data_IF_977094838020
#
_entry.id   IF_977094838020
#
_cell.length_a   1.000
_cell.length_b   1.000
_cell.length_c   1.000
_cell.angle_alpha   90.00
_cell.angle_beta   90.00
_cell.angle_gamma   90.00
#
_symmetry.space_group_name_H-M   'P 1'
#
loop_
_entity.id
_entity.type
_entity.pdbx_description
1 polymer ?
#
# COMPACT_ATOMS: atom_id res chain seq x y z
N UNK A 1 -6.50 10.62 -4.72
CA UNK A 1 -5.89 11.46 -4.71
C UNK A 1 -4.89 12.53 -3.84
N UNK A 2 -5.26 12.50 -2.91
CA UNK A 2 -3.91 13.04 -2.22
C UNK A 2 -2.85 12.57 -2.45
N UNK A 3 -2.75 10.92 -2.03
CA UNK A 3 -1.64 10.32 -1.98
C UNK A 3 -0.83 10.39 -3.67
N UNK A 4 -2.10 10.14 -4.63
CA UNK A 4 -1.53 10.42 -6.23
C UNK A 4 -0.06 11.59 -6.26
N UNK A 5 -1.22 12.85 -6.08
CA UNK A 5 -0.24 13.95 -5.96
C UNK A 5 1.23 14.35 -5.35
N UNK A 6 1.60 13.69 -4.62
CA UNK A 6 2.68 12.90 -3.70
C UNK A 6 3.46 12.10 -4.34
N UNK A 7 2.82 10.97 -5.06
CA UNK A 7 3.30 9.67 -5.33
C UNK A 7 3.80 10.24 -6.66
N UNK A 8 3.43 10.71 -7.55
CA UNK A 8 3.65 10.96 -9.11
C UNK A 8 5.21 11.50 -9.21
N UNK A 9 5.17 12.73 -8.48
CA UNK A 9 6.25 13.46 -8.83
C UNK A 9 7.78 12.48 -8.17
N UNK A 10 7.11 12.33 -6.87
CA UNK A 10 7.85 10.85 -6.37
C UNK A 10 8.90 10.25 -7.42
N UNK A 11 7.90 9.52 -7.97
CA UNK A 11 8.32 8.56 -8.61
C UNK A 11 9.00 8.76 -9.80
N UNK A 12 8.42 10.43 -10.98
CA UNK A 12 9.11 10.67 -11.38
C UNK A 12 10.29 10.76 -11.30
N UNK A 13 10.59 11.47 -10.31
CA UNK A 13 12.08 11.69 -9.47
C UNK A 13 13.01 10.90 -9.54
N UNK A 14 12.45 9.58 -8.83
CA UNK A 14 13.39 8.63 -8.30
C UNK A 14 13.75 7.36 -9.05
N UNK A 15 12.42 7.00 -9.73
CA UNK A 15 12.15 5.78 -10.49
C UNK A 15 11.76 6.15 -12.12
N UNK A 16 12.74 6.80 -12.70
CA UNK A 16 11.91 7.42 -14.15
C UNK A 16 11.98 6.48 -15.39
N UNK A 17 11.51 5.02 -14.82
CA UNK A 17 11.72 4.00 -16.01
C UNK A 17 10.20 3.40 -15.52
N UNK A 18 9.57 4.17 -13.75
CA UNK A 18 7.95 3.92 -13.77
C UNK A 18 7.37 4.52 -14.02
N UNK A 19 5.98 4.19 -14.01
CA UNK A 19 5.05 5.08 -13.93
C UNK A 19 3.74 4.90 -12.92
N UNK A 20 3.08 5.89 -12.51
CA UNK A 20 1.99 5.49 -11.64
C UNK A 20 0.73 5.33 -12.21
N UNK A 21 0.42 4.16 -12.34
CA UNK A 21 -1.65 3.90 -12.66
C UNK A 21 -2.29 4.03 -11.60
N UNK A 22 -3.58 4.03 -11.90
CA UNK A 22 -4.70 4.08 -11.06
C UNK A 22 -5.45 3.05 -11.20
N UNK A 23 -5.89 2.22 -10.69
CA UNK A 23 -7.01 1.37 -10.35
C UNK A 23 -6.51 0.44 -11.43
N UNK A 24 -5.13 -0.13 -10.71
CA UNK A 24 -4.45 -1.57 -11.67
C UNK A 24 -5.37 -2.58 -12.16
N UNK A 25 -5.92 -3.36 -13.01
CA UNK A 25 -6.63 -4.59 -12.97
C UNK A 25 -5.61 -5.57 -13.00
N UNK A 26 -5.40 -6.69 -11.71
CA UNK A 26 -4.73 -7.53 -11.75
C UNK A 26 -5.47 -8.96 -12.50
N UNK A 27 -6.75 -8.64 -13.04
CA UNK A 27 -7.58 -9.78 -13.86
C UNK A 27 -7.03 -11.05 -14.09
N UNK A 28 -5.75 -10.55 -15.02
CA UNK A 28 -5.12 -11.68 -16.09
C UNK A 28 -4.43 -12.41 -15.36
N UNK A 29 -4.02 -12.22 -13.85
CA UNK A 29 -2.87 -13.31 -13.53
C UNK A 29 -4.03 -13.32 -11.91
N UNK A 30 -4.88 -12.57 -11.21
CA UNK A 30 -5.52 -12.67 -10.67
C UNK A 30 -6.66 -12.13 -10.65
N UNK A 31 -8.14 -13.18 -11.69
CA UNK A 31 -9.40 -12.38 -11.67
C UNK A 31 -9.71 -11.91 -10.72
N UNK A 32 -10.45 -10.38 -11.20
CA UNK A 32 -11.39 -9.77 -10.21
C UNK A 32 -10.61 -8.78 -8.66
N UNK A 33 -9.58 -9.12 -9.01
CA UNK A 33 -8.78 -7.78 -7.70
C UNK A 33 -8.02 -6.84 -8.76
N UNK A 34 -8.67 -5.58 -8.27
CA UNK A 34 -7.89 -3.74 -9.06
C UNK A 34 -7.32 -3.54 -7.66
N UNK A 35 -6.26 -3.31 -7.67
CA UNK A 35 -5.27 -2.26 -6.80
C UNK A 35 -5.46 -0.39 -7.03
N UNK A 36 -5.77 -0.12 -5.95
CA UNK A 36 -5.87 1.34 -5.91
C UNK A 36 -4.97 2.48 -7.09
N UNK A 37 -3.70 1.40 -6.69
CA UNK A 37 -2.24 2.27 -7.46
C UNK A 37 -1.27 0.82 -7.72
N UNK A 38 -0.82 1.58 -9.18
CA UNK A 38 0.42 0.43 -8.76
C UNK A 38 1.49 1.48 -9.85
N UNK A 39 3.16 1.15 -9.52
CA UNK A 39 4.25 1.41 -10.04
C UNK A 39 4.69 0.61 -10.67
N UNK A 40 4.38 0.61 -12.08
CA UNK A 40 4.46 -0.42 -13.39
C UNK A 40 5.97 0.38 -14.26
N UNK A 41 6.75 -0.87 -14.97
CA UNK A 41 7.78 -0.34 -15.09
C UNK A 41 7.06 -0.41 -17.09
N UNK A 42 7.57 0.96 -17.49
CA UNK A 42 7.29 1.52 -18.58
C UNK A 42 7.34 0.56 -19.87
N UNK A 43 8.54 -0.28 -19.62
CA UNK A 43 9.20 -1.39 -20.71
C UNK A 43 8.70 -2.06 -20.97
N UNK A 44 8.34 -3.25 -19.60
CA UNK A 44 7.89 -4.28 -19.53
C UNK A 44 5.76 -4.65 -19.04
N UNK A 45 5.74 -3.44 -19.20
CA UNK A 45 4.26 -2.95 -18.32
C UNK A 45 3.69 -3.89 -17.19
N UNK A 46 5.28 -4.45 -16.42
CA UNK A 46 5.01 -5.61 -15.46
C UNK A 46 4.67 -4.43 -14.13
N UNK A 47 3.83 -5.08 -12.97
CA UNK A 47 3.52 -3.87 -11.80
C UNK A 47 5.41 -4.21 -11.19
N UNK A 48 5.92 -3.38 -10.80
CA UNK A 48 6.48 -3.31 -9.41
C UNK A 48 6.55 -3.39 -7.90
N UNK A 49 5.41 -2.62 -7.77
CA UNK A 49 4.45 -2.56 -6.70
C UNK A 49 3.10 -1.78 -7.05
N UNK A 50 2.56 -2.92 -5.95
CA UNK A 50 1.40 -2.14 -5.67
C UNK A 50 0.79 -1.66 -4.66
N UNK A 51 -0.37 -0.59 -4.76
CA UNK A 51 -0.03 0.53 -3.47
C UNK A 51 -1.80 0.54 -3.28
N UNK A 52 -1.91 0.11 -1.77
CA UNK A 52 -3.77 0.17 -1.47
C UNK A 52 -3.79 1.20 -0.23
N UNK A 53 -4.98 2.06 -0.64
CA UNK A 53 -5.01 2.94 0.27
C UNK A 53 -5.77 2.69 1.34
N UNK A 54 -5.42 2.46 2.35
CA UNK A 54 -6.68 1.63 3.57
C UNK A 54 -7.27 2.99 4.15
N UNK A 55 -8.38 3.54 4.03
CA UNK A 55 -9.55 3.95 4.89
C UNK A 55 -9.90 2.84 6.18
N UNK A 56 -10.88 4.12 6.78
CA UNK A 56 -11.23 3.60 8.30
C UNK A 56 -12.18 2.53 8.20
N UNK A 57 -12.47 1.94 6.46
CA UNK A 57 -13.34 0.70 6.62
C UNK A 57 -12.75 -0.57 6.55
N UNK A 58 -11.52 -0.13 6.25
CA UNK A 58 -10.46 -1.52 5.75
C UNK A 58 -9.75 -2.01 7.40
N UNK A 59 -10.41 -1.15 8.23
CA UNK A 59 -9.88 -1.95 9.92
C UNK A 59 -10.89 -1.71 10.58
N UNK A 60 -11.03 -3.00 11.49
CA UNK A 60 -11.85 -3.58 12.53
C UNK A 60 -10.90 -3.64 13.55
N UNK A 61 -12.02 -3.71 15.19
CA UNK A 61 -11.57 -4.22 16.32
C UNK A 61 -11.19 -5.95 16.47
N UNK A 62 -9.97 -6.16 16.55
CA UNK A 62 -9.85 -7.48 16.54
C UNK A 62 -10.34 -7.81 17.90
N UNK A 63 -10.71 -8.79 18.07
CA UNK A 63 -10.67 -9.07 19.67
C UNK A 63 -9.92 -11.10 19.53
N UNK A 64 -8.67 -10.43 20.76
CA UNK A 64 -7.88 -11.87 20.56
C UNK A 64 -8.12 -12.75 21.53
N UNK A 65 -7.73 -13.67 21.36
CA UNK A 65 -8.00 -15.15 22.83
C UNK A 65 -7.63 -14.87 24.08
N UNK A 66 -6.83 -13.91 24.29
CA UNK A 66 -7.08 -13.24 25.62
C UNK A 66 -7.83 -12.20 26.47
N UNK A 67 -8.42 -12.22 25.14
CA UNK A 67 -9.84 -10.98 25.46
C UNK A 67 -8.93 -9.39 25.37
N UNK A 68 -7.79 -9.32 24.60
CA UNK A 68 -7.45 -8.24 24.29
C UNK A 68 -8.08 -7.37 23.27
N UNK A 69 -8.60 -5.86 22.94
CA UNK A 69 -8.86 -5.78 22.27
C UNK A 69 -7.37 -5.12 20.61
N UNK A 70 -6.99 -5.51 19.60
CA UNK A 70 -6.56 -4.28 18.86
C UNK A 70 -7.11 -4.30 17.57
N UNK A 71 -6.88 -2.37 16.96
CA UNK A 71 -7.28 -2.57 15.46
C UNK A 71 -6.03 -3.43 14.84
N UNK A 72 -6.89 -3.79 13.94
CA UNK A 72 -6.40 -5.13 12.74
C UNK A 72 -7.00 -4.32 11.33
N UNK A 73 -6.55 -5.28 10.28
CA UNK A 73 -7.69 -5.05 8.51
C UNK A 73 -8.77 -6.36 9.14
N UNK A 74 -9.61 -5.66 8.35
CA UNK A 74 -10.95 -6.47 8.08
C UNK A 74 -10.33 -7.74 7.52
N UNK A 75 -11.32 -8.92 7.42
CA UNK A 75 -10.89 -10.11 6.69
C UNK A 75 -10.81 -9.84 5.43
N UNK A 76 -11.65 -8.91 4.57
CA UNK A 76 -11.26 -8.63 3.19
C UNK A 76 -10.10 -8.09 2.60
N UNK A 77 -9.66 -6.95 3.69
CA UNK A 77 -8.18 -6.52 3.09
C UNK A 77 -7.22 -7.03 3.46
N UNK A 78 -7.15 -8.12 4.39
CA UNK A 78 -6.20 -9.38 4.36
C UNK A 78 -6.36 -10.84 4.05
N UNK A 79 -7.80 -10.94 3.09
CA UNK A 79 -7.53 -12.19 2.20
C UNK A 79 -6.98 -11.37 1.09
N UNK A 80 -7.23 -10.51 0.60
CA UNK A 80 -6.62 -9.67 -0.94
C UNK A 80 -5.28 -9.24 -0.73
N UNK A 81 -4.57 -9.37 -0.11
CA UNK A 81 -3.23 -8.82 0.43
C UNK A 81 -2.34 -10.13 0.85
N UNK A 82 -3.45 -11.21 1.34
CA UNK A 82 -2.54 -12.47 1.27
C UNK A 82 -2.67 -13.39 -0.43
N UNK A 83 -3.51 -13.32 -1.09
CA UNK A 83 -3.65 -13.37 -2.64
C UNK A 83 -2.68 -12.53 -3.10
N UNK A 84 -2.49 -11.42 -3.51
CA UNK A 84 -1.56 -10.32 -3.98
C UNK A 84 0.15 -10.86 -3.86
N UNK A 85 0.32 -11.58 -2.67
CA UNK A 85 1.79 -11.89 -2.05
C UNK A 85 1.81 -12.86 -2.45
N UNK A 86 1.01 -14.14 -2.77
CA UNK A 86 0.62 -15.50 -2.76
C UNK A 86 1.33 -15.49 -4.67
N UNK A 87 0.44 -14.54 -4.95
CA UNK A 87 1.41 -14.73 -6.43
C UNK A 87 2.53 -14.12 -6.85
N UNK A 88 3.09 -13.38 -5.77
CA UNK A 88 4.64 -12.96 -5.72
C UNK A 88 4.78 -11.30 -5.90
N UNK A 89 3.59 -10.48 -6.12
CA UNK A 89 3.52 -9.50 -5.84
C UNK A 89 3.61 -8.51 -4.71
N UNK A 90 4.84 -7.71 -4.86
CA UNK A 90 5.04 -6.42 -3.48
C UNK A 90 3.74 -5.62 -3.28
N UNK A 91 3.35 -5.41 -2.23
CA UNK A 91 2.38 -4.85 -2.03
C UNK A 91 2.16 -3.76 -0.90
N UNK A 92 2.37 -2.54 -1.17
CA UNK A 92 2.48 -1.30 0.28
C UNK A 92 1.20 -1.23 0.38
N UNK A 93 0.99 -0.92 1.65
CA UNK A 93 -0.67 -0.28 2.32
C UNK A 93 -0.31 1.12 2.77
N UNK A 94 -1.54 1.59 2.50
CA UNK A 94 -1.36 3.39 3.32
C UNK A 94 -2.33 3.51 3.81
N UNK A 95 -2.40 3.26 4.74
CA UNK A 95 -3.05 4.33 5.91
C UNK A 95 -3.59 5.35 6.55
N UNK A 96 -4.79 5.93 5.22
CA UNK A 96 -4.86 6.74 5.20
C UNK A 96 -5.52 7.86 6.14
N UNK A 97 -5.62 7.23 7.35
CA UNK A 97 -5.62 8.11 8.73
C UNK A 97 -3.88 9.05 8.88
N UNK A 98 -3.27 7.52 9.36
CA UNK A 98 -2.07 7.77 9.02
C UNK A 98 -1.46 8.75 7.98
N UNK A 99 -1.43 8.65 6.96
CA UNK A 99 -1.13 9.92 5.82
C UNK A 99 -1.93 11.31 6.06
N UNK A 100 -3.03 10.94 6.81
CA UNK A 100 -3.44 12.65 6.99
C UNK A 100 -3.22 13.14 7.89
N UNK A 101 -2.36 12.76 8.95
CA UNK A 101 -1.93 13.07 10.05
C UNK A 101 -0.76 13.29 10.23
N UNK A 102 -0.08 12.42 9.14
CA UNK A 102 1.69 13.17 8.81
C UNK A 102 1.51 14.88 8.19
N UNK A 103 2.38 15.46 8.55
CA UNK A 103 2.71 16.78 8.25
C UNK A 103 3.49 16.63 6.59
N UNK A 104 2.64 17.51 5.58
CA UNK A 104 3.21 17.63 4.47
C UNK A 104 4.39 17.61 3.79
N UNK A 105 5.30 18.63 4.56
CA UNK A 105 6.67 18.51 4.12
C UNK A 105 7.26 16.92 4.81
N UNK A 106 6.79 15.90 5.36
CA UNK A 106 7.59 14.86 5.68
C UNK A 106 6.87 13.53 4.82
N UNK A 107 5.89 13.90 4.08
CA UNK A 107 4.75 12.91 3.85
C UNK A 107 5.93 12.15 2.10
N UNK A 108 6.51 13.37 1.64
CA UNK A 108 7.15 12.97 0.55
C UNK A 108 8.69 11.31 0.89
N UNK A 109 9.13 11.91 2.40
CA UNK A 109 10.09 11.23 2.51
C UNK A 109 9.83 10.05 3.19
N UNK A 110 8.10 10.07 4.05
CA UNK A 110 7.56 8.47 4.39
C UNK A 110 7.33 8.14 2.85
N UNK A 111 6.78 8.41 1.77
CA UNK A 111 6.61 7.36 0.37
C UNK A 111 8.02 6.97 0.19
N UNK A 112 8.83 7.22 0.24
CA UNK A 112 9.76 7.16 -0.15
C UNK A 112 10.45 6.01 0.37
N UNK A 113 10.45 6.07 1.56
CA UNK A 113 10.76 5.26 2.98
C UNK A 113 10.19 3.97 2.82
N UNK A 114 8.97 3.78 2.82
CA UNK A 114 7.87 2.86 2.91
C UNK A 114 7.93 2.33 1.81
N UNK A 115 7.89 2.63 -0.11
CA UNK A 115 8.37 2.13 -1.24
C UNK A 115 9.75 1.26 -1.18
N UNK A 116 10.76 2.00 -0.30
CA UNK A 116 11.89 1.48 -0.39
C UNK A 116 11.98 0.06 0.27
N UNK A 117 11.69 0.11 1.26
CA UNK A 117 11.20 -0.71 2.37
C UNK A 117 10.41 -2.19 2.09
N UNK A 118 9.08 -1.87 1.15
CA UNK A 118 8.42 -3.00 0.75
C UNK A 118 8.87 -3.32 -0.30
N UNK A 119 9.66 -2.76 -1.07
CA UNK A 119 10.54 -3.75 -2.28
C UNK A 119 11.73 -4.28 -1.98
N UNK A 120 12.19 -4.40 -0.54
CA UNK A 120 13.38 -5.02 -0.10
C UNK A 120 12.88 -6.01 1.04
N UNK A 121 11.60 -6.51 0.98
CA UNK A 121 10.90 -6.97 1.66
C UNK A 121 10.81 -6.82 3.35
N UNK A 122 11.01 -5.45 3.91
CA UNK A 122 10.94 -4.91 4.95
C UNK A 122 9.96 -4.92 5.62
N UNK A 123 9.50 -4.64 6.93
CA UNK A 123 8.03 -4.41 7.66
C UNK A 123 7.75 -2.50 7.23
N UNK A 124 6.51 -2.50 6.84
CA UNK A 124 6.10 -1.43 6.66
C UNK A 124 6.16 -0.11 7.47
N UNK A 125 5.94 0.81 7.90
CA UNK A 125 6.06 1.74 8.88
C UNK A 125 4.63 2.19 9.62
N UNK A 126 3.56 1.81 8.25
CA UNK A 126 2.26 2.31 8.13
C UNK A 126 1.57 1.35 8.77
N UNK A 127 1.83 0.48 8.74
CA UNK A 127 1.18 -0.73 9.75
C UNK A 127 1.65 -0.89 11.78
N UNK A 128 2.78 -0.14 11.76
CA UNK A 128 2.83 0.36 13.45
C UNK A 128 1.88 0.36 14.22
N UNK A 129 0.87 -0.12 14.57
CA UNK A 129 -0.07 -0.10 15.83
C UNK A 129 0.37 1.48 16.88
N UNK A 130 -0.27 2.12 16.19
CA UNK A 130 -0.11 3.04 17.55
C UNK A 130 -1.02 2.90 18.64
N UNK A 131 0.18 2.80 19.78
CA UNK A 131 -0.75 1.73 20.72
C UNK A 131 -1.17 3.33 21.57
N UNK A 132 -2.43 3.04 22.18
CA UNK A 132 -3.78 3.57 22.69
C UNK A 132 -3.32 3.81 23.86
#
# INVERSE_FOLDING_TARGET
>A
DEVLRELVPLVSDLYPRWEVVSEYDLSSDVPGVVCDLALVDKTTRQPELLIEADGAAHFVHCVESDGSRRLGQDGKTELLRRIVRLRGYQLLSIDTNSWKSTPRPNRRELLRTEITATLKGEEATFLKPVSA
#
